data_IF_322524099053
#
_entry.id   IF_322524099053
#
_cell.length_a   1.000
_cell.length_b   1.000
_cell.length_c   1.000
_cell.angle_alpha   90.00
_cell.angle_beta   90.00
_cell.angle_gamma   90.00
#
_symmetry.space_group_name_H-M   'P 1'
#
loop_
_entity.id
_entity.type
_entity.pdbx_description
1 polymer ?
#
# COMPACT_ATOMS: atom_id res chain seq x y z
N UNK A 1 -9.51 -9.00 1.99
CA UNK A 1 -9.73 -10.71 0.90
C UNK A 1 -11.11 -10.71 1.06
N UNK A 2 -11.55 -11.09 0.08
CA UNK A 2 -12.89 -11.47 -0.50
C UNK A 2 -13.34 -12.70 -0.13
N UNK A 3 -14.29 -13.10 0.63
CA UNK A 3 -14.97 -14.41 1.26
C UNK A 3 -15.95 -15.07 0.09
N UNK A 4 -16.09 -16.15 0.23
CA UNK A 4 -17.52 -17.50 -0.29
C UNK A 4 -19.06 -16.71 -0.42
N UNK A 5 -19.73 -16.51 -1.30
CA UNK A 5 -20.83 -16.53 -0.67
C UNK A 5 -21.54 -16.84 0.50
N UNK A 6 -21.92 -16.65 1.66
CA UNK A 6 -22.53 -17.15 2.88
C UNK A 6 -21.27 -17.47 3.92
N UNK A 7 -20.15 -17.60 3.50
CA UNK A 7 -19.01 -18.14 4.21
C UNK A 7 -18.33 -17.03 4.81
N UNK A 8 -17.74 -17.26 5.66
CA UNK A 8 -16.24 -16.47 6.55
C UNK A 8 -14.88 -17.06 5.75
N UNK A 9 -14.83 -18.46 5.14
CA UNK A 9 -13.90 -18.52 4.37
C UNK A 9 -13.60 -17.80 2.91
N UNK A 10 -12.31 -17.54 3.21
CA UNK A 10 -11.58 -16.88 1.63
C UNK A 10 -11.93 -17.58 0.71
N UNK A 11 -12.17 -16.86 -0.37
CA UNK A 11 -12.68 -17.51 -1.74
C UNK A 11 -11.33 -17.68 -2.17
N UNK A 12 -11.01 -19.27 -2.74
CA UNK A 12 -9.84 -19.91 -3.33
C UNK A 12 -10.52 -20.51 -4.75
N UNK A 13 -9.15 -20.05 -5.69
CA UNK A 13 -9.84 -20.57 -6.69
C UNK A 13 -8.75 -21.69 -7.63
N UNK A 14 -9.43 -21.90 -8.66
CA UNK A 14 -7.99 -22.62 -9.47
C UNK A 14 -7.18 -21.77 -10.79
N UNK A 15 -8.44 -20.56 -10.71
CA UNK A 15 -8.28 -20.01 -12.24
C UNK A 15 -8.96 -18.67 -11.44
N UNK A 16 -7.86 -17.20 -12.24
CA UNK A 16 -7.98 -15.95 -11.15
C UNK A 16 -9.50 -15.42 -11.32
N UNK A 17 -10.06 -15.06 -10.55
CA UNK A 17 -10.97 -14.58 -10.44
C UNK A 17 -11.62 -13.32 -10.71
N UNK A 18 -10.47 -12.12 -9.57
CA UNK A 18 -10.12 -11.08 -9.13
C UNK A 18 -9.32 -9.95 -11.29
N UNK A 19 -9.49 -8.64 -10.08
CA UNK A 19 -8.07 -8.22 -11.14
C UNK A 19 -7.02 -8.82 -11.72
N UNK A 20 -6.66 -8.89 -13.01
CA UNK A 20 -5.22 -9.54 -13.52
C UNK A 20 -4.68 -8.13 -14.09
N UNK A 21 -3.07 -8.52 -14.01
CA UNK A 21 -2.32 -7.84 -14.66
C UNK A 21 -2.73 -6.95 -15.89
N UNK A 22 -3.40 -7.71 -16.50
CA UNK A 22 -3.83 -6.89 -18.15
C UNK A 22 -4.89 -5.93 -17.31
N UNK A 23 -6.15 -6.58 -16.87
CA UNK A 23 -7.09 -5.44 -16.48
C UNK A 23 -6.49 -4.37 -15.84
N UNK A 24 -5.45 -4.12 -14.95
CA UNK A 24 -5.33 -3.40 -14.14
C UNK A 24 -4.14 -2.17 -15.21
N UNK A 25 -3.45 -2.87 -16.11
CA UNK A 25 -2.77 -2.39 -16.99
C UNK A 25 -3.67 -1.23 -18.23
N UNK A 26 -4.83 -1.63 -18.52
CA UNK A 26 -5.87 -1.36 -19.30
C UNK A 26 -6.29 -0.68 -18.38
N UNK A 27 -7.04 -0.50 -17.42
CA UNK A 27 -7.77 0.42 -16.10
C UNK A 27 -6.90 1.89 -16.53
N UNK A 28 -5.76 1.52 -16.04
CA UNK A 28 -4.39 2.76 -15.82
C UNK A 28 -4.13 3.15 -16.95
N UNK A 29 -4.34 2.62 -18.10
CA UNK A 29 -3.27 3.00 -19.47
C UNK A 29 -2.11 2.89 -19.21
N UNK A 30 -1.32 1.58 -18.33
CA UNK A 30 -0.32 1.20 -18.80
C UNK A 30 0.42 1.05 -19.71
N UNK A 31 1.13 0.97 -20.65
CA UNK A 31 1.31 1.07 -21.86
C UNK A 31 1.71 -0.49 -21.77
N UNK A 32 2.71 -1.64 -22.89
CA UNK A 32 3.42 -2.57 -22.65
C UNK A 32 4.24 -2.86 -21.67
N UNK A 33 4.76 -3.99 -21.32
CA UNK A 33 5.75 -4.30 -20.17
C UNK A 33 7.08 -3.54 -20.51
N UNK A 34 7.58 -3.61 -21.66
CA UNK A 34 8.64 -2.81 -22.18
C UNK A 34 8.97 -1.66 -22.23
N UNK A 35 7.78 -0.96 -22.38
CA UNK A 35 8.16 0.71 -21.73
C UNK A 35 8.23 1.68 -20.83
N UNK A 36 8.70 2.36 -20.51
CA UNK A 36 9.12 2.73 -18.96
C UNK A 36 10.26 2.27 -18.90
N UNK A 37 11.06 3.30 -17.67
CA UNK A 37 12.25 3.37 -16.87
C UNK A 37 12.09 1.65 -16.45
N UNK A 38 13.02 1.08 -16.03
CA UNK A 38 13.52 -0.10 -15.44
C UNK A 38 14.48 0.71 -13.97
N UNK A 39 14.31 0.06 -12.73
CA UNK A 39 14.57 0.58 -11.51
C UNK A 39 14.26 -1.00 -10.23
N UNK A 40 14.43 -0.42 -9.47
CA UNK A 40 14.26 -1.48 -7.86
C UNK A 40 13.19 -0.67 -7.38
N UNK A 41 12.07 -1.61 -7.22
CA UNK A 41 11.47 -1.56 -6.22
C UNK A 41 11.47 -2.67 -4.93
N UNK A 42 11.35 -1.72 -3.98
CA UNK A 42 11.51 -2.36 -2.73
C UNK A 42 10.13 -2.53 -1.83
N UNK A 43 10.05 -3.94 -1.44
CA UNK A 43 8.62 -4.14 -0.42
C UNK A 43 9.31 -4.97 1.14
N UNK A 44 8.85 -4.10 1.42
CA UNK A 44 9.07 -4.30 3.32
C UNK A 44 8.08 -5.54 3.48
N UNK A 45 8.31 -6.21 4.09
CA UNK A 45 7.37 -7.46 4.24
C UNK A 45 7.73 -8.22 5.73
N UNK A 46 6.55 -8.78 6.12
CA UNK A 46 6.83 -9.70 7.45
C UNK A 46 6.83 -11.10 7.43
N UNK A 47 7.28 -11.64 7.93
CA UNK A 47 7.63 -13.27 7.98
C UNK A 47 8.86 -13.82 6.92
N UNK A 48 8.56 -15.23 7.09
CA UNK A 48 9.45 -15.87 6.14
C UNK A 48 8.12 -16.40 5.24
N UNK A 49 8.37 -16.18 3.87
CA UNK A 49 7.85 -16.88 2.27
C UNK A 49 8.43 -17.94 1.75
N UNK A 50 8.14 -18.88 1.84
CA UNK A 50 9.49 -19.80 0.95
C UNK A 50 9.27 -20.17 -0.59
N UNK A 51 7.69 -19.92 -0.85
CA UNK A 51 7.09 -20.02 -1.86
C UNK A 51 6.84 -19.03 -3.07
N UNK A 52 8.10 -17.42 -2.46
CA UNK A 52 7.31 -16.62 -3.24
C UNK A 52 7.74 -16.05 -4.52
N UNK A 53 9.07 -17.18 -4.87
CA UNK A 53 9.79 -17.13 -5.99
C UNK A 53 8.46 -17.64 -6.88
N UNK A 54 8.29 -19.01 -6.45
CA UNK A 54 7.22 -20.23 -7.30
C UNK A 54 6.09 -19.27 -7.72
N UNK A 55 5.39 -18.79 -6.67
CA UNK A 55 4.20 -17.94 -6.40
C UNK A 55 4.12 -16.62 -7.81
N UNK A 56 4.78 -16.15 -7.71
CA UNK A 56 5.37 -15.08 -8.47
C UNK A 56 5.56 -15.68 -9.87
N UNK A 57 6.30 -16.87 -10.09
CA UNK A 57 6.64 -17.75 -11.65
C UNK A 57 5.38 -17.87 -11.93
N UNK A 58 4.15 -18.35 -10.95
CA UNK A 58 2.77 -18.38 -11.73
C UNK A 58 1.73 -17.60 -12.27
N UNK A 59 2.45 -16.22 -11.51
CA UNK A 59 1.67 -14.86 -11.51
C UNK A 59 1.80 -14.52 -12.60
N UNK A 60 3.24 -14.71 -12.79
CA UNK A 60 4.00 -13.76 -14.41
C UNK A 60 3.53 -14.13 -15.00
N UNK A 61 3.51 -16.03 -15.45
CA UNK A 61 3.36 -16.88 -16.92
C UNK A 61 1.61 -16.85 -16.88
N UNK A 62 0.62 -16.43 -15.51
CA UNK A 62 -0.87 -16.27 -15.83
C UNK A 62 -1.00 -14.77 -16.76
N UNK A 63 -0.45 -14.10 -16.69
CA UNK A 63 -0.31 -12.81 -17.48
C UNK A 63 0.37 -12.24 -18.49
N UNK A 64 1.37 -13.21 -18.90
CA UNK A 64 2.23 -13.23 -19.96
C UNK A 64 3.49 -12.35 -19.76
N UNK A 65 3.90 -11.93 -18.39
CA UNK A 65 4.90 -10.65 -17.98
C UNK A 65 6.11 -11.71 -18.29
N UNK A 66 7.29 -10.86 -18.39
CA UNK A 66 8.39 -11.38 -17.95
C UNK A 66 8.63 -12.31 -16.79
N UNK A 67 9.27 -13.30 -16.84
CA UNK A 67 9.67 -14.06 -15.55
C UNK A 67 10.79 -12.97 -14.80
N UNK A 68 10.79 -13.59 -13.24
CA UNK A 68 11.35 -12.79 -12.27
C UNK A 68 11.77 -14.09 -11.32
N UNK A 69 13.51 -13.86 -11.03
CA UNK A 69 13.50 -14.79 -10.30
C UNK A 69 15.04 -14.57 -9.79
N UNK A 70 15.02 -15.24 -8.37
CA UNK A 70 16.38 -15.36 -8.17
C UNK A 70 17.28 -15.26 -8.69
N UNK A 71 17.72 -16.44 -9.32
CA UNK A 71 18.61 -16.78 -10.22
C UNK A 71 18.82 -15.55 -11.65
N UNK A 72 18.34 -14.71 -11.67
CA UNK A 72 17.91 -13.91 -13.01
C UNK A 72 18.58 -12.57 -12.73
N UNK A 73 18.50 -12.52 -11.21
CA UNK A 73 18.42 -10.92 -10.16
C UNK A 73 17.45 -9.99 -10.53
N UNK A 74 16.38 -10.57 -11.31
CA UNK A 74 15.37 -9.52 -11.07
C UNK A 74 14.52 -9.76 -9.52
N UNK A 75 14.60 -11.21 -9.47
CA UNK A 75 14.01 -10.70 -7.37
C UNK A 75 14.99 -10.81 -6.82
N UNK A 76 15.06 -9.93 -5.63
CA UNK A 76 15.89 -10.27 -4.59
C UNK A 76 15.26 -10.52 -3.14
N UNK A 77 15.30 -11.43 -2.30
CA UNK A 77 14.91 -11.54 -1.08
C UNK A 77 15.80 -11.59 0.08
N UNK A 78 15.83 -10.76 1.09
CA UNK A 78 16.63 -10.70 1.91
C UNK A 78 15.87 -10.58 3.51
N UNK A 79 16.61 -10.60 4.57
CA UNK A 79 16.17 -9.59 5.67
C UNK A 79 16.61 -8.49 6.10
N UNK A 80 16.13 -8.04 6.86
CA UNK A 80 15.76 -5.81 6.69
C UNK A 80 17.63 -5.65 7.33
N UNK A 81 18.29 -6.50 7.38
CA UNK A 81 19.55 -6.31 7.56
C UNK A 81 20.95 -6.42 6.56
N UNK A 82 20.18 -6.84 5.16
CA UNK A 82 20.79 -7.19 4.33
C UNK A 82 21.09 -8.81 4.21
N UNK A 83 20.86 -9.30 5.37
CA UNK A 83 21.57 -10.95 5.18
C UNK A 83 20.42 -11.99 4.44
N UNK A 84 20.31 -13.27 4.57
CA UNK A 84 19.65 -14.13 3.70
C UNK A 84 18.38 -13.74 4.52
N UNK A 85 17.49 -14.51 3.29
CA UNK A 85 15.91 -14.35 3.97
C UNK A 85 15.71 -14.58 5.48
N UNK A 86 14.66 -14.39 5.80
CA UNK A 86 14.13 -14.63 7.53
C UNK A 86 13.89 -16.05 6.96
N UNK A 87 14.00 -17.25 8.13
CA UNK A 87 14.01 -18.41 8.45
C UNK A 87 12.23 -18.85 8.45
N UNK A 88 11.82 -19.78 8.26
CA UNK A 88 10.22 -20.12 8.57
C UNK A 88 10.71 -20.58 9.78
N UNK A 89 9.34 -20.08 10.64
CA UNK A 89 9.14 -20.35 12.09
C UNK A 89 9.10 -21.47 12.67
N UNK A 90 9.14 -22.20 13.45
CA UNK A 90 8.82 -23.54 13.95
C UNK A 90 8.05 -23.79 14.65
N UNK A 91 7.14 -23.01 15.82
CA UNK A 91 6.14 -22.87 16.20
C UNK A 91 4.51 -23.01 15.37
N UNK A 92 3.68 -23.19 16.20
CA UNK A 92 2.40 -22.72 15.60
C UNK A 92 2.10 -21.62 15.87
N UNK A 93 2.25 -20.44 16.45
CA UNK A 93 2.10 -18.91 16.47
C UNK A 93 2.64 -19.08 15.06
N UNK A 94 4.20 -19.09 14.82
CA UNK A 94 4.78 -18.16 14.03
C UNK A 94 4.42 -18.82 12.62
N UNK A 95 3.77 -20.38 12.44
CA UNK A 95 3.32 -20.65 11.27
C UNK A 95 2.07 -19.99 10.86
N UNK A 96 1.05 -19.46 12.13
CA UNK A 96 -0.36 -18.84 11.43
C UNK A 96 0.32 -17.72 11.33
N UNK A 97 1.15 -17.03 11.83
CA UNK A 97 1.21 -15.47 11.45
C UNK A 97 1.89 -15.57 10.20
N UNK A 98 3.16 -16.08 10.19
CA UNK A 98 3.96 -16.34 8.55
C UNK A 98 2.78 -17.21 7.92
N UNK A 99 1.87 -17.72 7.70
CA UNK A 99 1.04 -17.92 6.97
C UNK A 99 -0.38 -16.26 6.37
N UNK A 100 -0.29 -16.04 7.43
CA UNK A 100 -1.65 -14.80 6.99
C UNK A 100 -0.75 -13.48 6.17
N UNK A 101 0.79 -13.50 7.04
CA UNK A 101 1.48 -12.08 6.02
C UNK A 101 2.13 -12.74 5.05
N UNK A 102 2.40 -13.85 4.51
CA UNK A 102 2.67 -14.58 3.31
C UNK A 102 1.47 -13.96 2.29
N UNK A 103 0.18 -13.96 2.57
CA UNK A 103 -0.75 -13.08 1.50
C UNK A 103 -0.76 -12.11 1.39
N UNK A 104 -0.13 -10.78 1.97
CA UNK A 104 0.44 -10.09 2.29
C UNK A 104 1.22 -9.20 1.28
N UNK A 105 2.58 -10.16 1.47
CA UNK A 105 3.59 -10.55 0.35
C UNK A 105 3.53 -10.49 -1.19
N UNK A 106 2.53 -11.84 -0.99
CA UNK A 106 2.25 -11.97 -2.51
C UNK A 106 1.67 -10.87 -3.31
N UNK A 107 0.54 -10.84 -2.55
CA UNK A 107 -0.17 -9.16 -2.89
C UNK A 107 0.70 -7.94 -3.57
N UNK A 108 1.75 -7.92 -2.88
CA UNK A 108 2.60 -6.40 -2.62
C UNK A 108 3.91 -7.10 -3.91
N UNK A 109 4.28 -7.74 -4.10
CA UNK A 109 5.03 -8.89 -5.42
C UNK A 109 4.17 -8.72 -6.46
N UNK A 110 2.88 -9.03 -6.10
CA UNK A 110 2.14 -9.48 -7.72
C UNK A 110 1.63 -7.96 -8.41
N UNK A 111 1.58 -7.08 -7.42
CA UNK A 111 1.07 -5.86 -7.58
C UNK A 111 2.10 -5.31 -8.11
N UNK A 112 3.18 -4.96 -7.45
CA UNK A 112 4.37 -4.44 -8.01
C UNK A 112 4.73 -5.14 -9.19
N UNK A 113 4.54 -6.53 -9.96
CA UNK A 113 4.80 -7.26 -10.87
C UNK A 113 3.47 -6.54 -12.26
N UNK A 114 2.35 -6.56 -11.56
CA UNK A 114 1.82 -5.87 -12.44
C UNK A 114 2.09 -4.32 -12.92
N UNK A 115 2.28 -3.39 -12.23
CA UNK A 115 2.53 -1.99 -12.63
C UNK A 115 3.71 -2.08 -12.95
N UNK A 116 4.91 -2.42 -13.16
CA UNK A 116 6.40 -2.87 -13.46
C UNK A 116 6.69 -3.78 -13.85
N UNK A 117 6.77 -4.49 -14.77
CA UNK A 117 6.87 -5.78 -14.79
C UNK A 117 8.81 -6.07 -15.48
N UNK A 118 9.02 -4.93 -15.71
CA UNK A 118 10.31 -4.29 -16.04
C UNK A 118 11.36 -4.33 -14.85
N UNK A 119 10.87 -4.14 -13.80
CA UNK A 119 11.96 -3.56 -12.43
C UNK A 119 12.02 -5.13 -11.84
N UNK A 120 13.22 -4.78 -11.08
CA UNK A 120 13.43 -5.66 -10.29
C UNK A 120 12.73 -5.66 -8.70
N UNK A 121 12.28 -6.83 -8.11
CA UNK A 121 11.76 -6.60 -7.39
C UNK A 121 12.70 -6.60 -6.17
N UNK A 122 12.66 -6.07 -4.51
CA UNK A 122 13.99 -6.46 -3.93
C UNK A 122 12.38 -6.63 -2.29
N UNK A 123 12.45 -7.63 -1.51
CA UNK A 123 11.93 -8.29 -0.53
C UNK A 123 12.39 -7.55 0.07
N UNK A 124 12.57 -7.05 1.13
CA UNK A 124 12.91 -7.00 2.98
C UNK A 124 11.95 -7.76 3.72
N UNK A 125 12.78 -9.05 4.42
CA UNK A 125 11.79 -9.70 5.30
C UNK A 125 12.01 -9.13 6.96
N UNK A 126 10.83 -8.45 7.39
CA UNK A 126 11.38 -8.00 8.84
C UNK A 126 10.94 -9.53 9.57
N UNK A 127 11.07 -9.77 11.08
CA UNK A 127 10.52 -10.85 11.73
C UNK A 127 9.42 -10.64 12.06
N UNK A 128 8.49 -11.58 12.11
CA UNK A 128 7.23 -11.41 12.66
C UNK A 128 7.10 -11.47 13.86
N UNK A 129 7.39 -12.24 14.65
CA UNK A 129 7.72 -12.42 16.24
C UNK A 129 9.26 -12.32 16.14
N UNK A 130 9.56 -11.00 17.43
CA UNK A 130 11.18 -11.05 17.57
C UNK A 130 11.53 -11.98 19.03
N UNK A 131 12.94 -12.62 18.91
CA UNK A 131 13.24 -13.08 19.90
C UNK A 131 12.78 -13.01 21.07
N UNK A 132 12.27 -11.85 21.76
CA UNK A 132 11.37 -11.24 22.71
C UNK A 132 9.96 -11.55 23.28
N UNK A 133 9.40 -11.94 22.03
CA UNK A 133 8.19 -12.08 21.68
C UNK A 133 7.27 -11.13 20.68
N UNK A 134 6.40 -11.06 20.21
CA UNK A 134 5.33 -9.86 19.45
C UNK A 134 6.12 -8.55 19.74
N UNK A 135 6.58 -7.83 19.00
CA UNK A 135 7.26 -6.75 18.85
C UNK A 135 6.04 -5.34 19.18
N UNK A 136 6.61 -4.38 19.85
CA UNK A 136 5.38 -3.54 20.15
C UNK A 136 5.11 -2.87 18.59
N UNK A 137 4.40 -2.06 18.24
CA UNK A 137 4.23 -0.71 17.74
C UNK A 137 5.38 -0.31 17.00
N UNK A 138 5.84 0.73 18.20
CA UNK A 138 7.30 1.19 18.25
C UNK A 138 8.68 0.14 17.86
N UNK A 139 8.52 -0.94 18.14
CA UNK A 139 9.48 -2.03 18.12
C UNK A 139 9.03 -2.28 16.25
N UNK A 140 8.32 -2.73 16.18
CA UNK A 140 7.90 -2.88 14.12
C UNK A 140 8.13 -1.60 13.50
N UNK A 141 7.77 -0.52 14.07
CA UNK A 141 7.68 0.85 13.36
C UNK A 141 9.65 0.73 13.21
N UNK A 142 10.85 0.48 14.33
CA UNK A 142 11.98 0.65 14.48
C UNK A 142 12.51 -0.63 13.18
N UNK A 143 11.88 -1.85 13.39
CA UNK A 143 12.31 -2.84 12.19
C UNK A 143 12.24 -2.21 11.10
N UNK A 144 10.91 -1.95 10.59
CA UNK A 144 10.58 -1.55 9.39
C UNK A 144 11.29 -0.05 8.70
N UNK A 145 11.54 0.90 9.53
CA UNK A 145 12.56 1.90 9.54
C UNK A 145 14.54 1.00 9.42
N UNK A 146 14.63 0.08 9.73
CA UNK A 146 15.91 -0.77 9.73
C UNK A 146 15.54 -1.20 8.33
N UNK A 147 14.41 -1.89 7.48
CA UNK A 147 14.65 -2.60 6.28
C UNK A 147 14.67 -1.39 5.09
N UNK A 148 13.75 -0.44 6.09
CA UNK A 148 13.79 0.91 4.60
C UNK A 148 15.47 1.29 4.58
N UNK A 149 15.80 1.77 5.67
CA UNK A 149 17.49 1.82 5.30
C UNK A 149 18.38 0.94 4.35
N UNK A 150 17.91 -0.46 4.72
CA UNK A 150 18.39 -1.53 3.94
C UNK A 150 18.15 -1.47 2.80
N UNK A 151 17.01 -1.44 2.11
CA UNK A 151 16.31 -0.95 0.53
C UNK A 151 17.22 0.07 -0.09
N UNK A 152 17.36 1.30 0.85
CA UNK A 152 17.58 2.39 0.25
C UNK A 152 19.25 1.85 0.10
N UNK A 153 20.12 1.24 0.86
CA UNK A 153 21.77 0.92 1.06
C UNK A 153 21.76 0.00 -0.68
N UNK A 154 20.71 -0.84 -0.72
CA UNK A 154 20.59 -1.95 -1.85
C UNK A 154 20.66 -1.22 -2.95
N UNK A 155 20.10 0.03 -3.25
CA UNK A 155 19.59 0.78 -4.08
C UNK A 155 18.34 0.24 -4.77
N UNK A 156 17.52 0.16 -3.95
CA UNK A 156 15.94 1.08 -3.91
C UNK A 156 15.84 2.21 -4.68
N UNK A 157 14.67 2.51 -5.87
CA UNK A 157 14.21 3.69 -6.15
C UNK A 157 13.48 3.89 -5.62
N UNK A 158 12.22 3.37 -5.32
CA UNK A 158 11.40 3.29 -4.12
C UNK A 158 11.04 2.21 -3.52
N UNK A 159 10.33 2.62 -2.32
CA UNK A 159 9.98 1.52 -1.06
C UNK A 159 8.54 1.60 -1.07
N UNK A 160 7.93 0.43 -0.75
CA UNK A 160 6.58 0.54 -0.66
C UNK A 160 6.50 -0.10 1.11
N UNK A 161 5.73 -0.13 2.14
CA UNK A 161 5.01 -0.62 3.04
C UNK A 161 3.70 -0.45 3.09
N UNK A 162 3.28 -1.75 3.37
CA UNK A 162 1.72 -1.74 3.12
C UNK A 162 1.34 -2.63 4.88
N UNK A 163 1.84 -1.99 5.91
CA UNK A 163 1.60 -1.94 7.16
C UNK A 163 1.30 -0.73 8.04
N UNK A 164 0.68 -0.71 8.98
CA UNK A 164 0.41 0.59 9.62
C UNK A 164 0.44 0.19 11.01
N UNK A 165 0.92 0.91 11.28
CA UNK A 165 0.98 0.75 13.29
C UNK A 165 0.40 2.33 14.14
N UNK A 166 -0.07 1.82 14.82
CA UNK A 166 -0.86 3.40 15.32
C UNK A 166 -0.23 3.78 16.81
N UNK A 167 0.70 4.93 16.39
CA UNK A 167 1.98 5.42 17.44
C UNK A 167 1.22 6.75 18.01
N UNK A 168 1.80 7.67 18.83
CA UNK A 168 1.91 8.28 19.66
C UNK A 168 2.46 9.47 19.41
N UNK A 169 2.08 10.91 18.86
CA UNK A 169 2.66 12.11 17.86
C UNK A 169 4.06 12.53 18.23
N UNK A 170 4.21 12.21 19.91
CA UNK A 170 5.70 12.31 19.91
C UNK A 170 6.89 11.42 19.31
N UNK A 171 6.40 10.24 18.31
CA UNK A 171 6.88 9.29 17.61
C UNK A 171 7.45 10.13 16.39
N UNK A 172 6.87 10.90 15.74
CA UNK A 172 7.63 11.95 14.58
C UNK A 172 9.29 12.30 14.92
N UNK A 173 9.50 12.72 15.93
CA UNK A 173 10.57 13.04 16.61
C UNK A 173 11.45 12.16 16.82
N UNK A 174 11.25 10.50 16.50
CA UNK A 174 12.04 9.25 16.95
C UNK A 174 12.73 9.20 16.19
N UNK A 175 13.86 8.48 16.39
CA UNK A 175 14.84 7.85 15.27
C UNK A 175 14.59 7.02 13.84
N UNK A 176 13.43 6.22 14.10
CA UNK A 176 13.33 5.45 13.59
C UNK A 176 12.23 6.32 12.07
N UNK A 177 11.33 7.10 12.65
CA UNK A 177 10.78 7.74 12.15
C UNK A 177 11.22 9.00 11.11
N UNK A 178 12.55 9.47 11.53
CA UNK A 178 13.49 10.67 10.99
C UNK A 178 14.14 9.89 9.94
N UNK A 179 14.09 8.18 10.26
CA UNK A 179 15.26 7.37 9.44
C UNK A 179 13.95 7.62 7.53
N UNK A 180 13.04 7.70 7.83
CA UNK A 180 12.35 7.17 6.64
C UNK A 180 12.45 8.91 5.47
N UNK A 181 13.42 9.53 6.08
CA UNK A 181 12.89 10.85 5.58
C UNK A 181 14.39 10.49 4.70
N UNK A 182 14.29 10.07 3.15
CA UNK A 182 15.31 9.76 2.73
C UNK A 182 14.82 10.74 1.03
N UNK A 183 15.68 11.47 0.49
CA UNK A 183 15.61 12.42 -0.59
C UNK A 183 15.98 11.53 -1.63
N UNK A 184 15.27 11.11 -2.71
CA UNK A 184 15.18 10.44 -3.92
C UNK A 184 14.88 9.03 -4.10
N UNK A 185 14.23 8.51 -2.82
CA UNK A 185 13.67 7.09 -2.54
C UNK A 185 12.25 7.52 -1.98
N UNK A 186 11.36 7.89 -2.32
CA UNK A 186 10.20 7.58 -1.82
C UNK A 186 9.85 6.72 -0.90
N UNK A 187 9.83 7.09 -0.10
CA UNK A 187 8.40 5.78 0.93
C UNK A 187 7.13 5.93 0.21
N UNK A 188 6.05 4.76 0.08
CA UNK A 188 4.93 4.69 -0.61
C UNK A 188 4.12 4.15 0.85
N UNK A 189 3.40 4.36 1.43
CA UNK A 189 2.52 3.84 2.71
C UNK A 189 1.52 3.92 2.46
N UNK A 190 0.90 2.27 2.49
CA UNK A 190 -1.03 2.21 2.71
C UNK A 190 -1.43 3.26 3.96
N UNK A 191 -2.54 3.97 3.82
CA UNK A 191 -3.19 4.51 4.73
C UNK A 191 -4.08 3.87 5.86
N UNK A 192 -3.98 2.23 5.60
CA UNK A 192 -4.82 1.52 6.41
C UNK A 192 -6.09 0.84 5.17
N UNK A 193 -6.82 0.04 5.97
CA UNK A 193 -7.88 -0.62 5.43
C UNK A 193 -9.59 0.01 6.33
N UNK A 194 -8.94 0.06 7.55
CA UNK A 194 -10.11 1.27 8.10
C UNK A 194 -9.95 2.71 7.81
N UNK A 195 -10.67 3.01 7.29
CA UNK A 195 -10.52 4.14 7.41
C UNK A 195 -10.16 5.16 8.40
N UNK A 196 -9.71 6.34 8.05
CA UNK A 196 -8.31 7.34 9.27
C UNK A 196 -8.43 7.77 10.83
N UNK A 197 -9.49 6.93 11.19
CA UNK A 197 -9.79 6.74 12.58
C UNK A 197 -10.38 5.27 12.60
N UNK A 198 -9.34 4.65 13.27
CA UNK A 198 -9.38 3.08 14.26
C UNK A 198 -10.38 3.05 14.75
N UNK A 199 -11.90 2.56 13.90
CA UNK A 199 -12.66 2.18 14.54
C UNK A 199 -12.97 1.11 16.03
N UNK A 200 -11.89 0.49 15.89
CA UNK A 200 -11.69 0.14 17.45
C UNK A 200 -11.93 0.72 18.69
N UNK A 201 -11.07 2.04 18.76
CA UNK A 201 -11.40 3.32 19.48
C UNK A 201 -12.54 3.49 19.56
N UNK A 202 -13.33 3.70 18.59
CA UNK A 202 -14.95 3.95 19.10
C UNK A 202 -15.69 3.00 19.08
N UNK A 203 -15.92 1.88 19.11
CA UNK A 203 -16.44 0.79 19.97
C UNK A 203 -17.35 0.75 21.22
N UNK A 204 -16.86 1.94 21.96
CA UNK A 204 -17.16 2.64 23.31
C UNK A 204 -18.81 3.48 23.36
N UNK A 205 -19.66 3.10 23.83
CA UNK A 205 -21.06 4.15 23.82
C UNK A 205 -21.29 5.41 24.13
N UNK A 206 -19.70 6.33 24.00
CA UNK A 206 -19.98 7.32 24.18
C UNK A 206 -18.40 8.03 22.93
N UNK A 207 -18.90 7.66 21.52
CA UNK A 207 -18.15 7.93 21.06
C UNK A 207 -17.45 8.95 20.31
N UNK A 208 -18.67 10.06 20.56
CA UNK A 208 -17.91 11.69 19.98
C UNK A 208 -16.80 12.49 20.85
N UNK A 209 -16.65 12.58 22.27
CA UNK A 209 -15.94 12.78 22.86
C UNK A 209 -14.35 12.02 23.00
N UNK A 210 -14.60 10.63 23.05
CA UNK A 210 -13.53 9.99 22.69
C UNK A 210 -12.51 10.25 21.59
N UNK A 211 -13.44 9.64 20.43
CA UNK A 211 -12.77 10.22 18.72
C UNK A 211 -12.21 11.07 19.13
N UNK A 212 -12.64 12.39 19.32
CA UNK A 212 -11.93 13.52 19.51
C UNK A 212 -10.07 13.66 20.06
N UNK A 213 -10.76 12.98 20.99
CA UNK A 213 -9.26 12.90 22.04
C UNK A 213 -7.41 12.01 21.55
N UNK A 214 -8.95 10.96 21.12
CA UNK A 214 -8.04 9.74 20.70
C UNK A 214 -7.22 10.15 18.89
N UNK A 215 -8.11 10.99 18.02
CA UNK A 215 -7.55 11.71 16.78
C UNK A 215 -6.68 12.69 16.68
N UNK A 216 -6.73 13.16 18.21
CA UNK A 216 -5.57 13.99 18.55
C UNK A 216 -3.80 13.63 18.44
N UNK A 217 -3.79 12.54 19.35
CA UNK A 217 -2.86 11.85 19.76
C UNK A 217 -2.17 10.54 18.81
N UNK A 218 -2.93 10.14 18.39
CA UNK A 218 -2.72 8.81 17.59
C UNK A 218 -2.48 9.07 16.13
N UNK A 219 -1.74 8.75 15.53
CA UNK A 219 -1.60 8.54 14.23
C UNK A 219 -1.27 7.21 13.20
N UNK A 220 -1.60 7.08 11.71
CA UNK A 220 -1.41 6.07 11.65
C UNK A 220 0.18 5.96 11.11
N UNK A 221 1.00 5.77 11.14
CA UNK A 221 2.28 5.45 10.94
C UNK A 221 2.87 4.91 9.58
N UNK A 222 3.53 4.27 8.99
CA UNK A 222 4.04 5.26 8.52
C UNK A 222 3.59 6.37 7.38
N UNK A 223 2.62 6.21 7.03
CA UNK A 223 1.38 7.43 6.67
C UNK A 223 1.21 8.49 6.42
N UNK A 224 0.91 8.69 7.78
CA UNK A 224 0.71 10.08 8.05
C UNK A 224 2.45 10.93 8.43
N UNK A 225 3.07 10.49 7.90
CA UNK A 225 4.48 10.89 8.08
C UNK A 225 4.87 12.02 7.20
N UNK A 226 5.49 13.13 7.64
CA UNK A 226 5.37 14.48 6.66
C UNK A 226 5.96 13.87 5.17
N UNK A 227 6.96 13.00 5.38
CA UNK A 227 8.08 12.90 3.97
C UNK A 227 8.05 11.14 3.67
N UNK A 228 6.59 10.70 4.25
CA UNK A 228 5.67 9.58 3.44
C UNK A 228 4.80 10.02 2.47
N UNK A 229 4.78 9.14 1.15
CA UNK A 229 3.77 9.25 0.56
C UNK A 229 2.37 8.16 0.43
N UNK A 230 1.63 8.95 0.99
CA UNK A 230 0.41 8.23 1.98
C UNK A 230 -0.51 7.85 0.38
N UNK A 231 -0.48 6.51 -0.01
CA UNK A 231 -1.57 6.03 -0.79
C UNK A 231 -3.11 5.49 -0.09
N UNK A 232 -4.22 6.22 -0.25
CA UNK A 232 -5.46 5.69 -0.01
C UNK A 232 -5.75 4.59 -1.61
N UNK A 233 -7.05 4.63 -1.50
CA UNK A 233 -7.80 3.18 -2.52
C UNK A 233 -9.11 3.42 -3.20
N UNK A 234 -9.25 2.94 -3.88
CA UNK A 234 -10.27 2.94 -5.28
C UNK A 234 -11.48 1.59 -5.12
N UNK A 235 -12.66 2.11 -5.36
CA UNK A 235 -13.32 0.75 -6.19
C UNK A 235 -13.06 0.25 -7.29
N UNK A 236 -12.21 -0.03 -7.98
CA UNK A 236 -11.73 -0.52 -9.36
C UNK A 236 -12.97 -1.73 -10.30
N UNK A 237 -14.12 -1.23 -10.78
CA UNK A 237 -15.21 -2.21 -11.37
C UNK A 237 -15.05 -2.37 -13.25
N UNK A 238 -14.92 -3.59 -13.75
CA UNK A 238 -15.34 -3.74 -14.91
C UNK A 238 -16.42 -3.09 -15.54
N UNK A 239 -16.91 -2.39 -16.53
CA UNK A 239 -17.89 -2.27 -16.82
C UNK A 239 -19.01 -3.28 -17.80
N UNK A 240 -17.91 -4.40 -17.71
CA UNK A 240 -18.64 -5.53 -18.64
C UNK A 240 -17.45 -6.86 -18.28
N UNK A 241 -18.02 -7.62 -18.72
CA UNK A 241 -17.50 -9.08 -18.85
C UNK A 241 -16.32 -9.19 -19.63
N UNK A 242 -16.19 -8.19 -20.50
CA UNK A 242 -14.78 -8.57 -21.63
C UNK A 242 -13.53 -7.85 -21.19
N UNK A 243 -14.10 -6.54 -19.27
CA UNK A 243 -13.16 -5.85 -19.08
C UNK A 243 -12.19 -4.88 -20.23
N UNK A 244 -12.63 -4.67 -21.04
CA UNK A 244 -12.63 -3.49 -21.60
C UNK A 244 -12.33 -1.83 -21.18
N UNK A 245 -13.24 -1.65 -20.21
CA UNK A 245 -13.48 -0.17 -19.31
C UNK A 245 -13.74 -0.49 -17.97
N UNK A 246 -13.28 0.79 -17.37
CA UNK A 246 -13.41 0.57 -16.03
C UNK A 246 -14.05 1.84 -15.22
N UNK A 247 -14.65 1.45 -14.29
CA UNK A 247 -15.41 2.78 -13.45
C UNK A 247 -14.65 2.96 -12.29
N UNK A 248 -13.47 4.29 -11.90
CA UNK A 248 -13.24 4.16 -10.47
C UNK A 248 -13.84 5.09 -9.50
N UNK A 249 -14.40 4.92 -8.64
CA UNK A 249 -14.72 5.36 -7.52
C UNK A 249 -13.93 5.47 -5.86
N UNK A 250 -14.11 6.41 -5.05
CA UNK A 250 -13.78 6.48 -3.97
C UNK A 250 -13.93 4.70 -3.10
N UNK A 251 -13.21 4.21 -2.87
CA UNK A 251 -13.29 2.92 -2.04
C UNK A 251 -13.79 3.32 -0.10
N UNK A 252 -15.72 2.53 -0.62
CA UNK A 252 -16.05 3.34 0.36
C UNK A 252 -15.91 3.03 2.05
N UNK A 253 -14.52 1.88 2.41
CA UNK A 253 -13.89 1.94 3.83
C UNK A 253 -13.06 2.68 3.92
N UNK A 254 -12.35 3.69 3.20
CA UNK A 254 -11.37 4.50 3.57
C UNK A 254 -12.14 5.77 4.09
N UNK A 255 -12.51 6.31 4.72
CA UNK A 255 -12.26 7.89 4.83
C UNK A 255 -10.99 9.01 4.72
N UNK A 256 -10.69 9.34 4.06
CA UNK A 256 -10.05 10.43 4.20
C UNK A 256 -9.59 11.65 5.70
N UNK A 257 -8.73 11.89 5.73
CA UNK A 257 -8.16 12.53 6.92
C UNK A 257 -7.26 13.66 7.21
N UNK A 258 -7.42 14.03 8.26
CA UNK A 258 -6.19 14.98 8.88
C UNK A 258 -5.45 14.32 10.23
N UNK A 259 -4.12 14.10 10.14
CA UNK A 259 -3.25 14.18 10.73
C UNK A 259 -2.59 15.19 11.79
N UNK A 260 -3.53 15.63 12.56
CA UNK A 260 -3.74 17.27 13.30
C UNK A 260 -2.21 17.20 14.07
N UNK A 261 -1.35 16.11 14.28
CA UNK A 261 -0.62 16.24 15.55
C UNK A 261 0.74 16.97 14.26
N UNK A 262 0.52 16.84 12.66
CA UNK A 262 1.68 16.80 11.77
C UNK A 262 1.66 17.92 11.10
N UNK A 263 2.35 18.85 10.59
CA UNK A 263 2.78 19.90 9.74
C UNK A 263 2.21 18.91 8.18
N UNK A 264 2.14 19.75 6.85
CA UNK A 264 1.81 19.69 5.89
C UNK A 264 2.88 18.86 5.43
N UNK A 265 2.57 17.80 4.42
CA UNK A 265 3.36 16.76 4.09
C UNK A 265 4.22 17.69 2.89
N UNK A 266 6.02 17.11 2.38
CA UNK A 266 6.71 17.85 1.91
C UNK A 266 6.05 18.03 0.76
N UNK A 267 5.92 19.21 0.18
CA UNK A 267 5.37 19.63 -1.20
C UNK A 267 3.71 19.59 -1.32
N UNK A 268 2.99 19.24 0.26
CA UNK A 268 1.80 19.32 0.27
C UNK A 268 0.81 20.72 -0.07
N UNK A 269 0.65 21.14 -0.86
CA UNK A 269 -0.09 22.47 -1.22
C UNK A 269 -1.01 23.27 -0.22
N UNK A 270 -0.76 24.59 0.26
CA UNK A 270 -1.08 25.32 1.06
C UNK A 270 -3.09 25.15 0.79
N UNK A 271 -3.42 25.06 0.09
CA UNK A 271 -5.21 24.66 -0.52
C UNK A 271 -5.22 23.17 0.11
N UNK A 272 -4.48 22.60 -0.17
CA UNK A 272 -4.56 21.23 0.48
C UNK A 272 -4.78 20.84 2.05
N UNK A 273 -3.23 21.79 2.10
CA UNK A 273 -3.43 21.44 4.19
C UNK A 273 -4.42 22.51 4.55
N UNK A 274 -4.62 23.35 4.07
CA UNK A 274 -5.86 24.15 4.76
C UNK A 274 -7.76 23.57 4.77
N UNK A 275 -7.64 22.87 3.60
CA UNK A 275 -8.90 21.83 4.55
C UNK A 275 -8.78 20.88 5.81
N UNK A 276 -7.24 20.76 6.21
CA UNK A 276 -7.31 20.02 7.78
C UNK A 276 -6.74 21.21 8.52
N UNK A 277 -7.16 22.65 8.27
CA UNK A 277 -6.62 23.39 9.32
C UNK A 277 -4.97 23.80 9.23
N UNK A 278 -4.12 23.54 8.04
CA UNK A 278 -2.81 23.72 8.06
C UNK A 278 -2.13 22.73 8.10
N UNK A 279 -3.02 21.20 8.60
CA UNK A 279 -1.97 19.63 8.67
C UNK A 279 -1.76 19.22 8.05
N UNK A 280 -1.43 18.41 7.88
CA UNK A 280 -0.74 16.83 7.01
C UNK A 280 -2.49 16.50 6.71
N UNK A 281 -3.05 16.55 5.22
CA UNK A 281 -3.92 16.15 4.80
C UNK A 281 -3.60 14.31 4.78
N UNK A 282 -4.59 13.17 4.73
CA UNK A 282 -4.11 12.06 5.14
C UNK A 282 -3.33 10.91 4.05
N UNK A 283 -3.94 11.60 2.47
CA UNK A 283 -4.14 10.86 1.24
C UNK A 283 -2.78 11.73 0.09
N UNK A 284 -2.34 11.18 -0.54
CA UNK A 284 -1.73 12.07 -1.45
C UNK A 284 -2.37 10.99 -2.95
N UNK A 285 -2.34 10.32 -2.79
CA UNK A 285 -2.48 9.23 -4.23
C UNK A 285 -3.55 8.12 -3.96
N UNK A 286 -4.05 7.64 -4.45
CA UNK A 286 -4.56 6.43 -4.84
C UNK A 286 -5.09 5.34 -5.90
N UNK A 287 -4.97 3.97 -6.17
CA UNK A 287 -5.14 2.78 -6.59
C UNK A 287 -6.26 2.04 -6.26
N UNK A 288 -6.40 1.11 -6.74
CA UNK A 288 -7.18 -0.15 -6.36
C UNK A 288 -6.94 -0.63 -5.11
N UNK A 289 -7.96 -0.65 -4.44
CA UNK A 289 -8.12 -1.42 -3.02
C UNK A 289 -9.61 -1.97 -2.71
N UNK A 290 -10.11 -1.96 -3.29
CA UNK A 290 -11.58 -2.67 -2.67
C UNK A 290 -11.48 -4.13 -3.15
N UNK A 291 -11.53 -4.88 -1.98
CA UNK A 291 -11.59 -6.54 -2.35
C UNK A 291 -12.65 -6.84 -2.48
N UNK A 292 -13.40 -6.24 -2.49
CA UNK A 292 -15.39 -6.75 -3.09
C UNK A 292 -15.30 -6.49 -4.93
N UNK A 293 -13.62 -5.98 -5.63
CA UNK A 293 -13.04 -5.85 -6.55
C UNK A 293 -11.79 -5.96 -7.21
N UNK A 294 -11.62 -6.79 -6.12
CA UNK A 294 -10.02 -6.34 -5.72
C UNK A 294 -8.63 -7.40 -7.08
N UNK A 295 -7.32 -7.05 -7.18
CA UNK A 295 -7.10 -7.57 -7.71
C UNK A 295 -6.71 -9.56 -7.27
N UNK A 296 -6.43 -10.19 -8.33
CA UNK A 296 -6.25 -11.74 -8.16
C UNK A 296 -5.12 -11.94 -7.73
N UNK A 297 -4.38 -12.56 -6.58
CA UNK A 297 -3.21 -12.58 -6.20
C UNK A 297 -3.52 -13.93 -5.91
N UNK A 298 -1.88 -14.50 -6.21
CA UNK A 298 -1.57 -16.29 -5.88
C UNK A 298 -0.31 -16.52 -4.82
N UNK A 299 -0.93 -17.05 -4.21
CA UNK A 299 -0.11 -17.44 -2.71
C UNK A 299 -0.83 -19.33 -2.61
N UNK A 300 0.72 -20.18 -2.29
CA UNK A 300 0.81 -20.98 -1.99
C UNK A 300 1.29 -21.69 -0.61
N UNK A 301 2.06 -20.19 0.21
CA UNK A 301 2.77 -20.51 1.85
C UNK A 301 1.40 -20.78 2.51
N UNK A 302 1.62 -22.40 2.78
CA UNK A 302 0.33 -22.72 4.10
C UNK A 302 1.27 -23.43 5.10
N UNK A 303 2.09 -23.12 6.28
CA UNK A 303 3.08 -24.07 6.83
C UNK A 303 2.22 -23.77 8.06
N UNK A 304 1.27 -23.80 8.10
CA UNK A 304 0.03 -23.88 9.25
C UNK A 304 -0.84 -24.45 9.32
N UNK A 305 -1.58 -24.21 7.85
CA UNK A 305 -2.90 -25.14 7.42
C UNK A 305 -2.51 -25.87 6.56
N UNK A 306 -1.60 -26.15 6.06
CA UNK A 306 -1.09 -27.09 5.34
C UNK A 306 -2.02 -27.36 3.98
N UNK A 307 -2.69 -26.12 3.75
CA UNK A 307 -3.56 -26.28 2.30
C UNK A 307 -3.18 -24.68 1.79
N UNK A 308 -3.07 -24.69 0.75
CA UNK A 308 -2.80 -23.87 -0.40
C UNK A 308 -3.73 -22.84 -0.99
N UNK A 309 -3.63 -21.75 -0.59
CA UNK A 309 -4.91 -21.14 -1.45
C UNK A 309 -5.10 -20.49 -2.48
N UNK A 310 -3.90 -20.93 -3.71
CA UNK A 310 -3.84 -20.73 -4.86
C UNK A 310 -4.37 -19.69 -5.49
N UNK A 311 -5.04 -18.97 -5.64
CA UNK A 311 -5.82 -18.21 -6.54
C UNK A 311 -7.04 -17.31 -5.14
N UNK A 312 -6.67 -16.32 -5.15
CA UNK A 312 -7.64 -15.42 -4.37
C UNK A 312 -7.98 -14.13 -4.84
N UNK A 313 -8.74 -13.42 -4.12
CA UNK A 313 -8.69 -12.11 -4.28
C UNK A 313 -8.53 -11.35 -3.22
N UNK A 314 -7.50 -10.57 -3.13
CA UNK A 314 -6.92 -9.83 -2.13
C UNK A 314 -7.24 -7.98 -2.74
N UNK A 315 -7.18 -7.45 -1.46
CA UNK A 315 -7.62 -5.81 -1.49
C UNK A 315 -6.89 -4.91 -0.45
N UNK A 316 -6.95 -3.93 0.08
CA UNK A 316 -6.58 -3.02 0.41
C UNK A 316 -5.78 -1.68 0.08
N UNK A 317 -5.85 -0.98 0.72
CA UNK A 317 -4.37 0.12 0.40
C UNK A 317 -3.33 -0.81 0.38
N UNK A 318 -3.04 -1.43 1.05
CA UNK A 318 -2.18 -2.61 0.54
C UNK A 318 -1.43 -3.25 -0.48
N UNK A 319 -2.77 -3.23 -1.32
CA UNK A 319 -3.06 -3.58 -2.98
C UNK A 319 -2.15 -2.16 -3.51
N UNK A 320 -3.04 -1.09 -3.15
CA UNK A 320 -2.28 0.01 -3.97
C UNK A 320 -1.15 0.79 -3.89
N UNK A 321 -0.82 0.60 -2.59
CA UNK A 321 0.67 0.61 -2.25
C UNK A 321 1.98 0.58 -2.78
N UNK A 322 2.17 -0.93 -2.93
CA UNK A 322 3.14 -1.42 -4.00
C UNK A 322 2.96 -1.26 -5.25
N UNK A 323 1.40 -1.19 -5.71
CA UNK A 323 1.47 -0.77 -7.07
C UNK A 323 1.68 0.28 -7.69
N UNK A 324 1.04 1.40 -6.75
CA UNK A 324 1.75 2.97 -6.84
C UNK A 324 3.41 3.31 -6.87
N UNK A 325 3.63 2.24 -5.80
CA UNK A 325 5.38 2.56 -5.56
C UNK A 325 6.39 2.11 -7.01
N UNK A 326 5.86 0.63 -7.56
CA UNK A 326 6.29 0.20 -8.50
C UNK A 326 6.47 0.96 -9.76
N UNK A 327 4.63 1.89 -10.22
CA UNK A 327 4.34 2.42 -11.16
C UNK A 327 5.11 3.59 -11.04
N UNK A 328 5.88 3.92 -9.74
CA UNK A 328 6.33 5.40 -9.79
C UNK A 328 8.35 5.15 -10.08
N UNK A 329 8.59 3.72 -10.01
CA UNK A 329 9.80 3.55 -10.37
C UNK A 329 9.56 3.34 -12.05
N UNK A 330 8.58 2.73 -12.65
CA UNK A 330 8.66 2.79 -14.33
C UNK A 330 8.14 4.23 -15.02
N UNK A 331 7.09 4.87 -14.18
CA UNK A 331 7.21 6.22 -14.87
C UNK A 331 8.41 7.04 -14.49
N UNK A 332 9.08 7.43 -13.38
CA UNK A 332 9.82 8.28 -13.02
C UNK A 332 11.45 8.13 -13.10
N UNK A 333 11.26 6.94 -12.33
CA UNK A 333 12.51 5.79 -12.07
C UNK A 333 13.60 6.81 -11.12
N UNK A 334 13.94 7.62 -10.81
CA UNK A 334 14.42 8.48 -9.76
C UNK A 334 14.50 10.38 -9.78
N UNK A 335 13.68 10.51 -8.47
CA UNK A 335 13.69 11.98 -8.78
C UNK A 335 14.69 12.38 -7.59
N UNK A 336 15.75 12.62 -8.09
CA UNK A 336 16.84 13.19 -7.38
C UNK A 336 16.49 14.12 -6.56
N UNK A 337 16.58 14.13 -5.16
CA UNK A 337 16.15 15.20 -4.09
C UNK A 337 14.34 15.28 -4.09
N UNK A 338 13.85 14.68 -4.58
CA UNK A 338 12.27 14.63 -4.25
C UNK A 338 12.59 14.50 -2.54
N UNK A 339 11.76 15.11 -1.59
CA UNK A 339 10.56 13.97 -0.41
C UNK A 339 9.67 14.54 -0.05
N UNK A 340 8.92 12.67 0.09
CA UNK A 340 7.73 12.73 0.34
C UNK A 340 6.59 12.94 -1.04
N UNK A 341 5.38 13.61 -0.74
CA UNK A 341 4.70 13.37 -2.08
C UNK A 341 5.10 15.04 -2.54
N UNK A 342 6.31 15.39 -2.57
CA UNK A 342 6.57 16.87 -3.53
C UNK A 342 6.65 16.32 -4.80
N UNK A 343 6.87 15.15 -5.29
CA UNK A 343 6.86 15.20 -6.53
C UNK A 343 6.08 15.11 -7.22
N UNK A 344 4.65 14.30 -6.24
CA UNK A 344 3.44 14.18 -7.24
C UNK A 344 2.38 15.26 -7.24
N UNK A 345 2.44 16.51 -6.12
CA UNK A 345 2.10 17.60 -6.14
C UNK A 345 2.66 18.38 -7.25
N UNK A 346 3.44 18.62 -8.11
CA UNK A 346 4.20 19.16 -8.84
C UNK A 346 4.27 18.77 -10.57
N UNK A 347 3.26 17.23 -10.26
CA UNK A 347 3.46 17.10 -11.46
C UNK A 347 2.09 17.32 -12.21
N UNK A 348 1.69 17.65 -13.59
CA UNK A 348 0.72 18.15 -14.51
C UNK A 348 -0.84 17.30 -13.96
N UNK A 349 -1.64 17.90 -13.37
CA UNK A 349 -3.12 17.22 -13.13
C UNK A 349 -3.69 16.18 -14.07
N UNK A 350 -2.98 16.05 -15.70
CA UNK A 350 -3.50 15.52 -16.66
C UNK A 350 -2.46 13.66 -16.58
N UNK A 351 -1.63 13.79 -15.23
CA UNK A 351 -0.99 12.32 -15.02
C UNK A 351 -1.84 11.63 -14.19
N UNK A 352 -2.99 12.31 -13.44
CA UNK A 352 -3.70 11.75 -12.64
C UNK A 352 -5.00 11.65 -13.17
N UNK A 353 -5.99 10.41 -13.30
CA UNK A 353 -7.19 10.29 -13.01
C UNK A 353 -8.30 10.79 -11.79
N UNK A 354 -8.56 11.77 -11.93
CA UNK A 354 -9.33 12.73 -10.79
C UNK A 354 -10.93 11.76 -10.20
N UNK A 355 -10.48 10.96 -9.21
CA UNK A 355 -11.70 10.08 -8.52
C UNK A 355 -12.82 11.44 -8.22
N UNK A 356 -13.69 11.51 -9.16
CA UNK A 356 -15.02 12.32 -8.38
C UNK A 356 -15.74 11.76 -7.57
N UNK A 357 -16.24 10.47 -7.80
CA UNK A 357 -17.29 9.69 -7.63
C UNK A 357 -16.92 9.12 -6.13
N UNK A 358 -17.87 9.10 -5.15
CA UNK A 358 -18.02 8.26 -4.16
C UNK A 358 -18.36 6.75 -4.21
N UNK A 359 -17.68 5.78 -3.56
CA UNK A 359 -18.20 4.59 -3.20
C UNK A 359 -19.33 4.42 -2.29
N UNK A 360 -19.79 5.23 -1.68
CA UNK A 360 -20.58 5.28 -0.46
C UNK A 360 -19.95 5.06 0.81
N UNK A 361 -20.08 6.28 1.39
CA UNK A 361 -20.34 6.57 2.82
C UNK A 361 -19.49 7.63 3.49
N UNK A 362 -20.39 9.32 3.47
CA UNK A 362 -19.95 10.71 3.48
C UNK A 362 -19.71 10.46 5.27
N UNK A 363 -20.79 9.58 5.26
CA UNK A 363 -21.29 9.83 6.98
C UNK A 363 -20.39 9.63 8.33
N UNK A 364 -19.56 9.15 7.87
CA UNK A 364 -18.47 8.55 9.08
C UNK A 364 -17.46 9.22 9.16
N UNK A 365 -16.99 9.84 7.97
CA UNK A 365 -15.50 11.09 8.10
C UNK A 365 -16.21 12.26 8.57
N UNK A 366 -17.29 12.83 8.73
CA UNK A 366 -17.95 14.05 8.47
C UNK A 366 -18.27 13.97 10.78
N UNK A 367 -18.55 13.33 10.89
CA UNK A 367 -18.60 12.96 12.29
C UNK A 367 -17.30 13.59 13.60
N UNK A 368 -16.28 13.59 12.86
CA UNK A 368 -14.79 13.93 13.15
C UNK A 368 -14.85 15.24 13.01
N UNK A 369 -15.74 16.31 12.48
CA UNK A 369 -15.61 17.57 12.53
C UNK A 369 -14.75 18.17 11.34
N UNK A 370 -14.42 17.16 10.18
CA UNK A 370 -13.84 17.44 9.15
C UNK A 370 -14.87 18.23 7.79
N UNK A 371 -14.39 18.55 6.78
CA UNK A 371 -15.19 19.14 6.13
C UNK A 371 -15.44 18.18 4.68
N UNK A 372 -15.69 18.56 3.94
CA UNK A 372 -16.72 18.16 2.92
C UNK A 372 -15.42 17.49 2.04
N UNK A 373 -14.51 18.62 1.59
CA UNK A 373 -13.33 17.86 0.82
C UNK A 373 -12.36 16.68 1.68
N UNK A 374 -12.35 16.79 2.76
CA UNK A 374 -11.73 15.76 3.43
C UNK A 374 -12.45 14.31 3.13
N UNK A 375 -13.56 14.47 3.01
CA UNK A 375 -14.66 13.17 3.40
C UNK A 375 -15.29 12.91 2.16
N UNK A 376 -15.38 13.50 1.10
CA UNK A 376 -16.12 13.59 -0.55
C UNK A 376 -15.22 13.40 -1.24
N UNK A 377 -14.92 12.39 -2.17
CA UNK A 377 -14.93 12.26 -3.37
C UNK A 377 -15.10 13.29 -4.29
N UNK A 378 -14.37 14.03 -5.04
CA UNK A 378 -14.72 15.13 -5.69
C UNK A 378 -13.73 15.98 -6.61
N UNK A 379 -13.89 16.88 -7.59
CA UNK A 379 -13.04 17.47 -8.45
C UNK A 379 -11.61 18.11 -7.61
N UNK A 380 -10.57 17.32 -8.07
CA UNK A 380 -8.82 17.77 -7.88
C UNK A 380 -8.73 17.28 -6.65
N UNK A 381 -8.43 17.69 -5.54
CA UNK A 381 -7.48 16.76 -4.34
C UNK A 381 -8.36 16.69 -3.44
N UNK A 382 -8.62 15.57 -3.39
CA UNK A 382 -10.20 15.15 -2.18
C UNK A 382 -9.28 14.37 -0.88
N UNK A 383 -10.15 14.09 0.33
CA UNK A 383 -9.11 13.40 1.16
C UNK A 383 -9.56 11.69 0.91
N UNK A 384 -10.92 11.06 0.27
CA UNK A 384 -10.56 9.65 -0.20
C UNK A 384 -9.61 9.03 -1.22
N UNK A 385 -9.47 10.20 -2.07
CA UNK A 385 -8.68 9.75 -3.30
C UNK A 385 -7.23 10.53 -3.14
N UNK A 386 -7.36 11.55 -2.90
CA UNK A 386 -6.12 11.93 -2.78
C UNK A 386 -6.06 13.20 -3.90
N UNK A 387 -4.78 12.92 -4.87
CA UNK A 387 -5.18 13.73 -6.17
C UNK A 387 -5.24 12.78 -7.35
N UNK A 388 -5.89 11.44 -6.77
CA UNK A 388 -6.88 10.35 -7.86
C UNK A 388 -5.85 9.10 -8.13
N UNK A 389 -6.12 9.04 -9.13
CA UNK A 389 -5.15 7.70 -9.52
C UNK A 389 -3.92 7.63 -10.46
N UNK A 390 -3.07 7.61 -10.76
CA UNK A 390 -2.03 7.82 -11.86
C UNK A 390 -2.53 7.47 -13.05
N UNK A 391 -2.28 7.56 -14.38
CA UNK A 391 -2.36 7.52 -15.45
C UNK A 391 -1.28 7.56 -16.45
N UNK A 392 -1.38 6.14 -17.27
CA UNK A 392 -0.32 6.10 -18.23
C UNK A 392 1.04 6.35 -17.59
N UNK A 393 2.18 7.03 -18.37
CA UNK A 393 3.80 7.33 -17.64
C UNK A 393 4.14 8.51 -17.31
N UNK A 394 2.84 9.35 -16.94
CA UNK A 394 3.02 10.71 -16.61
C UNK A 394 4.17 10.94 -15.49
N UNK A 395 5.10 11.63 -15.49
CA UNK A 395 6.01 11.61 -14.59
C UNK A 395 5.32 11.85 -13.31
N UNK A 396 5.52 11.79 -12.23
CA UNK A 396 4.92 12.04 -10.76
C UNK A 396 6.06 11.34 -9.60
#
# INVERSE_FOLDING_TARGET
>A
MTTSPGSDAVLSTDTPVGLGATDLARAYSLPRASVGRKGTIALISTGANTHLESDLATYRKQYGLPECTTASGCLTITDFHGGPPVEPGTTTEFKVSEEEAAIETSLDVDMASAACPDCHIMVVQTPDIDATGEPTPEGKAADYAVAYQTAVRLGANAVSLSDVEFLDSSTLEASYSKALRQPGVPLFASIGDIGSSDSSAVASSDSAARAKTTIDTTYAWPAELPWAVAVGGTSLKPVDASRTQFTETAWHNLNGGCALAFPPAAGQPASVAANCGGHRAATDVSAVADPASGPAVYDTYAPSTGTPKNWIVSGGTSASSPFVAAWYVRSSGHSIGAVGPSALYRAPASVFHDVTADGGSPATCQQFGWGEKVCQAGPGWDGPTGLGSPHGLGKF
#
